data_IF_168437343571
#
_entry.id   IF_168437343571
#
_cell.length_a   1.000
_cell.length_b   1.000
_cell.length_c   1.000
_cell.angle_alpha   90.00
_cell.angle_beta   90.00
_cell.angle_gamma   90.00
#
_symmetry.space_group_name_H-M   'P 1'
#
loop_
_entity.id
_entity.type
_entity.pdbx_description
1 polymer ?
#
# COMPACT_ATOMS: atom_id res chain seq x y z
N UNK A 1 -10.04 25.15 -31.09
CA UNK A 1 -11.11 25.07 -29.81
C UNK A 1 -10.15 23.99 -29.64
N UNK A 2 -9.50 23.91 -28.21
CA UNK A 2 -8.74 22.99 -27.31
C UNK A 2 -9.17 22.06 -27.33
N UNK A 3 -9.50 20.89 -27.64
CA UNK A 3 -9.55 19.55 -27.07
C UNK A 3 -9.65 19.06 -25.70
N UNK A 4 -9.54 19.97 -24.73
CA UNK A 4 -9.54 20.01 -23.10
C UNK A 4 -11.39 19.41 -22.50
N UNK A 5 -11.32 18.37 -23.34
CA UNK A 5 -12.54 17.07 -22.95
C UNK A 5 -12.30 17.26 -21.76
N UNK A 6 -13.47 17.74 -21.01
CA UNK A 6 -13.79 17.34 -18.68
C UNK A 6 -13.08 16.52 -18.93
N UNK A 7 -11.78 16.58 -18.09
CA UNK A 7 -11.00 15.73 -17.26
C UNK A 7 -11.34 15.42 -15.70
N UNK A 8 -12.28 16.04 -15.67
CA UNK A 8 -12.35 16.48 -14.04
C UNK A 8 -13.21 15.39 -13.72
N UNK A 9 -14.30 14.12 -14.35
CA UNK A 9 -14.48 13.23 -13.87
C UNK A 9 -13.30 11.98 -13.68
N UNK A 10 -12.20 12.33 -14.24
CA UNK A 10 -11.04 11.47 -14.04
C UNK A 10 -10.14 12.01 -13.13
N UNK A 11 -10.11 13.44 -12.76
CA UNK A 11 -9.69 13.97 -11.78
C UNK A 11 -10.26 13.22 -10.53
N UNK A 12 -11.27 13.20 -10.40
CA UNK A 12 -12.13 12.86 -9.14
C UNK A 12 -12.18 11.43 -9.22
N UNK A 13 -12.14 10.77 -9.78
CA UNK A 13 -12.18 9.25 -9.28
C UNK A 13 -10.53 9.10 -8.97
N UNK A 14 -9.75 9.42 -9.76
CA UNK A 14 -8.24 9.79 -9.11
C UNK A 14 -7.99 10.23 -8.07
N UNK A 15 -8.46 11.38 -7.29
CA UNK A 15 -8.79 11.73 -5.54
C UNK A 15 -9.52 10.43 -4.90
N UNK A 16 -10.57 10.38 -5.59
CA UNK A 16 -11.09 9.14 -4.40
C UNK A 16 -10.26 7.91 -4.64
N UNK A 17 -9.41 7.37 -5.09
CA UNK A 17 -8.59 6.26 -5.25
C UNK A 17 -7.75 6.61 -4.49
N UNK A 18 -7.27 7.17 -4.65
CA UNK A 18 -5.95 8.44 -4.12
C UNK A 18 -6.18 8.24 -2.27
N UNK A 19 -7.33 8.79 -1.98
CA UNK A 19 -7.77 9.04 -0.71
C UNK A 19 -8.26 7.26 -0.11
N UNK A 20 -8.63 6.52 -0.76
CA UNK A 20 -8.57 5.14 -0.79
C UNK A 20 -7.67 4.42 -0.35
N UNK A 21 -6.73 4.61 -0.81
CA UNK A 21 -4.87 4.33 -1.14
C UNK A 21 -4.84 4.92 0.38
N UNK A 22 -4.45 6.11 0.71
CA UNK A 22 -4.09 6.85 1.50
C UNK A 22 -4.42 6.27 3.34
N UNK A 23 -6.21 6.10 3.28
CA UNK A 23 -6.76 5.76 4.41
C UNK A 23 -5.94 3.93 4.78
N UNK A 24 -5.80 3.44 3.61
CA UNK A 24 -5.48 1.63 3.96
C UNK A 24 -4.13 1.82 4.37
N UNK A 25 -3.29 2.63 3.59
CA UNK A 25 -1.96 2.91 4.36
C UNK A 25 -1.76 3.48 6.20
N UNK A 26 -2.50 4.46 6.00
CA UNK A 26 -2.56 5.07 7.17
C UNK A 26 -3.20 3.94 8.37
N UNK A 27 -4.29 2.80 7.97
CA UNK A 27 -4.21 1.78 9.16
C UNK A 27 -3.30 1.14 8.95
N UNK A 28 -2.50 0.54 8.39
CA UNK A 28 -1.17 -0.28 8.27
C UNK A 28 -0.16 0.17 9.14
N UNK A 29 -0.09 1.81 9.34
CA UNK A 29 0.59 2.13 9.50
C UNK A 29 0.27 2.20 11.28
N UNK A 30 -0.87 2.42 11.48
CA UNK A 30 -1.10 2.32 13.28
C UNK A 30 -0.94 1.14 13.22
N UNK A 31 -1.28 -0.07 12.51
CA UNK A 31 -1.33 -1.23 12.72
C UNK A 31 0.32 -1.78 13.43
N UNK A 32 1.09 -1.41 12.60
CA UNK A 32 2.79 -1.61 12.55
C UNK A 32 2.83 -1.21 14.05
N UNK A 33 2.53 0.18 14.67
CA UNK A 33 2.92 1.21 15.82
C UNK A 33 2.47 0.47 16.68
N UNK A 34 1.36 -0.70 16.91
CA UNK A 34 0.26 -1.32 17.86
C UNK A 34 1.58 -2.81 17.75
N UNK A 35 2.52 -2.82 17.18
CA UNK A 35 3.15 -4.28 16.88
C UNK A 35 2.27 -5.34 16.40
N UNK A 36 1.20 -5.15 14.82
CA UNK A 36 0.36 -5.96 14.94
C UNK A 36 -0.46 -6.61 15.25
N UNK A 37 -0.85 -5.94 16.71
CA UNK A 37 -1.51 -6.30 17.78
C UNK A 37 -0.74 -7.55 18.64
N UNK A 38 0.17 -8.02 18.27
CA UNK A 38 0.93 -9.10 19.16
C UNK A 38 1.76 -8.82 20.44
N UNK A 39 1.63 -9.27 21.34
CA UNK A 39 2.50 -9.42 21.98
C UNK A 39 3.66 -10.11 21.95
N UNK A 40 5.02 -9.73 22.96
CA UNK A 40 6.32 -10.29 22.47
C UNK A 40 6.11 -11.65 22.75
N UNK A 41 5.43 -12.21 23.93
CA UNK A 41 5.49 -13.61 24.34
C UNK A 41 4.68 -14.63 23.49
N UNK A 42 3.79 -13.85 22.79
CA UNK A 42 2.90 -15.37 21.30
C UNK A 42 3.65 -14.83 20.38
N UNK A 43 4.74 -14.35 20.26
CA UNK A 43 5.55 -14.19 18.75
C UNK A 43 5.79 -15.63 18.41
N UNK A 44 5.63 -16.27 17.23
CA UNK A 44 6.27 -17.51 16.60
C UNK A 44 6.57 -17.45 15.25
N UNK A 45 6.98 -18.33 14.47
CA UNK A 45 7.53 -18.26 13.48
C UNK A 45 6.12 -18.32 12.39
N UNK A 46 5.31 -18.59 12.53
CA UNK A 46 3.57 -18.67 12.32
C UNK A 46 3.60 -16.97 11.71
N UNK A 47 3.64 -16.21 13.36
CA UNK A 47 3.91 -14.82 12.95
C UNK A 47 4.65 -13.75 12.01
N UNK A 48 5.88 -14.39 12.26
CA UNK A 48 7.39 -13.88 11.43
C UNK A 48 6.62 -14.50 9.48
N UNK A 49 6.26 -15.55 9.44
CA UNK A 49 5.55 -15.69 8.23
C UNK A 49 4.28 -15.05 7.52
N UNK A 50 3.39 -14.43 8.48
CA UNK A 50 2.24 -13.37 8.26
C UNK A 50 3.04 -12.03 7.60
N UNK A 51 4.04 -11.63 8.34
CA UNK A 51 4.62 -10.76 8.39
C UNK A 51 5.34 -10.26 7.15
N UNK A 52 6.27 -11.37 6.61
CA UNK A 52 6.89 -11.89 5.23
C UNK A 52 6.01 -11.34 4.49
N UNK A 53 4.55 -12.06 4.66
CA UNK A 53 3.59 -12.19 2.95
C UNK A 53 3.25 -10.96 3.17
N UNK A 54 3.26 -9.73 4.15
CA UNK A 54 2.66 -8.54 4.09
C UNK A 54 3.45 -7.98 3.43
N UNK A 55 5.34 -7.74 3.87
CA UNK A 55 6.18 -7.23 2.88
C UNK A 55 6.59 -7.41 1.82
N UNK A 56 6.20 -8.91 1.30
CA UNK A 56 5.74 -9.19 -0.34
C UNK A 56 5.24 -8.17 -0.94
N UNK A 57 3.74 -8.35 -0.08
CA UNK A 57 2.60 -7.70 -1.37
C UNK A 57 3.33 -6.33 -1.28
N UNK A 58 3.96 -5.45 -0.07
CA UNK A 58 4.10 -3.79 -0.66
C UNK A 58 5.14 -3.81 -0.77
N UNK A 59 6.21 -5.04 -1.25
CA UNK A 59 7.12 -4.60 -1.79
C UNK A 59 6.57 -4.84 -3.27
N UNK A 60 6.04 -5.70 -3.77
CA UNK A 60 5.51 -5.33 -5.35
C UNK A 60 4.99 -4.56 -5.36
N UNK A 61 3.91 -3.90 -4.51
CA UNK A 61 3.14 -2.30 -5.12
C UNK A 61 4.56 -0.92 -5.24
N UNK A 62 5.60 -0.95 -4.06
CA UNK A 62 6.38 0.04 -4.45
C UNK A 62 7.55 -0.46 -5.59
N UNK A 63 7.92 -1.21 -5.75
CA UNK A 63 8.38 -2.07 -7.38
C UNK A 63 7.99 -1.65 -8.15
N UNK A 64 6.50 -1.71 -8.63
CA UNK A 64 5.65 -1.48 -9.66
C UNK A 64 5.93 0.38 -9.59
N UNK A 65 5.53 1.28 -8.46
CA UNK A 65 5.28 2.31 -8.51
C UNK A 65 6.81 3.35 -8.91
N UNK A 66 7.81 2.48 -8.40
CA UNK A 66 9.25 3.36 -8.12
C UNK A 66 10.10 2.79 -9.48
N UNK A 67 9.72 2.03 -10.53
CA UNK A 67 10.07 0.83 -11.40
C UNK A 67 11.65 0.35 -10.60
N UNK A 68 11.31 -0.57 -10.00
CA UNK A 68 12.82 -1.17 -9.04
C UNK A 68 12.52 -2.67 -8.75
N UNK A 69 13.20 -3.01 -8.70
CA UNK A 69 12.96 -4.77 -8.38
C UNK A 69 12.80 -5.47 -10.22
N UNK A 70 12.13 -6.26 -9.67
CA UNK A 70 11.63 -6.82 -11.34
C UNK A 70 10.97 -5.90 -12.61
N UNK A 71 10.59 -4.62 -11.84
CA UNK A 71 10.19 -3.67 -13.17
C UNK A 71 11.36 -2.65 -13.04
N UNK A 72 12.68 -3.11 -12.82
CA UNK A 72 13.97 -1.96 -13.02
C UNK A 72 14.22 -2.55 -14.28
N UNK A 73 13.78 -1.47 -15.72
CA UNK A 73 14.57 -1.28 -17.07
C UNK A 73 15.66 -0.74 -17.15
#
# INVERSE_FOLDING_TARGET
MSKHGDNTQALDAFLARKAEIDTMLARLQALSDEHFNWSPDEINWGHVGTLGHYAEMLKRITDSAFHEGEHAE
#
